data_IF_546032160230
#
_entry.id   IF_546032160230
#
_cell.length_a   1.000
_cell.length_b   1.000
_cell.length_c   1.000
_cell.angle_alpha   90.00
_cell.angle_beta   90.00
_cell.angle_gamma   90.00
#
_symmetry.space_group_name_H-M   'P 1'
#
loop_
_entity.id
_entity.type
_entity.pdbx_description
1 polymer ?
#
# COMPACT_ATOMS: atom_id res chain seq x y z
N UNK A 1 -13.60 7.09 -4.57
CA UNK A 1 -12.89 7.96 -4.99
C UNK A 1 -11.72 7.09 -5.85
N UNK A 2 -10.53 8.17 -6.38
CA UNK A 2 -9.45 7.93 -6.56
C UNK A 2 -8.66 7.03 -5.74
N UNK A 3 -8.70 7.63 -4.23
CA UNK A 3 -7.97 7.18 -3.35
C UNK A 3 -8.46 5.50 -2.81
N UNK A 4 -9.62 5.70 -2.97
CA UNK A 4 -10.61 4.33 -2.08
C UNK A 4 -10.01 3.21 -3.39
N UNK A 5 -10.14 3.67 -4.60
CA UNK A 5 -9.78 2.79 -5.41
C UNK A 5 -8.78 1.92 -5.67
N UNK A 6 -8.07 2.84 -5.62
CA UNK A 6 -6.09 2.38 -5.42
C UNK A 6 -6.06 1.97 -3.98
N UNK A 7 -6.60 2.11 -3.11
CA UNK A 7 -6.36 1.16 -1.68
C UNK A 7 -7.27 0.23 -1.96
N UNK A 8 -8.78 -0.13 -2.32
CA UNK A 8 -8.74 -1.38 -3.22
C UNK A 8 -8.30 -2.17 -3.26
N UNK A 9 -7.63 -1.90 -4.58
CA UNK A 9 -6.43 -2.60 -5.51
C UNK A 9 -5.47 -3.19 -4.24
N UNK A 10 -4.89 -2.59 -3.80
CA UNK A 10 -3.69 -2.69 -2.76
C UNK A 10 -3.95 -3.52 -1.95
N UNK A 11 -4.86 -3.46 -1.26
CA UNK A 11 -5.47 -4.36 -0.30
C UNK A 11 -5.83 -5.84 -1.09
N UNK A 12 -6.50 -5.59 -2.15
CA UNK A 12 -6.68 -7.18 -2.54
C UNK A 12 -5.38 -7.97 -3.17
N UNK A 13 -4.11 -7.00 -3.31
CA UNK A 13 -2.86 -7.75 -3.68
C UNK A 13 -2.00 -7.88 -1.97
N UNK A 14 -2.62 -7.52 -1.16
CA UNK A 14 -2.22 -8.38 0.27
C UNK A 14 -3.25 -9.83 0.58
N UNK A 15 -4.39 -9.81 0.42
CA UNK A 15 -5.39 -10.86 0.38
C UNK A 15 -4.70 -12.53 0.42
N UNK A 16 -4.66 -13.09 0.90
CA UNK A 16 -4.31 -14.81 0.65
C UNK A 16 -5.58 -15.28 -0.17
N UNK A 17 -6.77 -15.44 0.02
CA UNK A 17 -7.93 -16.39 -0.91
C UNK A 17 -8.79 -15.19 -2.07
N UNK A 18 -8.62 -15.28 -3.10
CA UNK A 18 -9.44 -14.65 -4.84
C UNK A 18 -10.77 -14.70 -4.16
N UNK A 19 -11.67 -15.74 -2.98
CA UNK A 19 -13.24 -15.22 -2.83
C UNK A 19 -13.52 -13.57 -2.09
N UNK A 20 -12.24 -13.51 -1.47
CA UNK A 20 -12.41 -12.24 -0.53
C UNK A 20 -11.62 -10.77 -1.25
N UNK A 21 -11.32 -10.55 -2.61
CA UNK A 21 -11.39 -9.59 -3.23
C UNK A 21 -12.70 -8.79 -3.66
N UNK A 22 -12.09 -7.49 -3.32
CA UNK A 22 -13.50 -6.31 -3.87
C UNK A 22 -13.58 -6.04 -4.86
N UNK A 23 -12.53 -6.04 -5.63
CA UNK A 23 -12.18 -5.66 -7.30
C UNK A 23 -12.66 -7.06 -7.93
N UNK A 24 -13.15 -6.61 -9.27
CA UNK A 24 -12.97 -7.19 -10.04
C UNK A 24 -11.71 -6.81 -11.05
N UNK A 25 -11.55 -8.23 -12.40
CA UNK A 25 -10.63 -7.74 -13.45
C UNK A 25 -10.94 -6.01 -14.07
N UNK A 26 -10.10 -5.37 -14.07
CA UNK A 26 -10.08 -3.97 -14.71
C UNK A 26 -10.03 -3.60 -16.00
N UNK A 27 -11.44 -2.60 -16.46
CA UNK A 27 -11.55 -2.95 -17.63
C UNK A 27 -11.48 -1.06 -18.06
N UNK A 28 -12.85 -0.53 -17.69
CA UNK A 28 -11.91 0.70 -18.05
C UNK A 28 -12.66 2.07 -17.24
N UNK A 29 -12.23 3.14 -16.94
CA UNK A 29 -12.59 3.60 -15.70
C UNK A 29 -12.93 5.30 -16.53
N UNK A 30 -13.62 6.35 -16.19
CA UNK A 30 -13.26 7.66 -16.57
C UNK A 30 -12.91 8.85 -15.48
N UNK A 31 -11.92 9.63 -15.48
CA UNK A 31 -11.35 10.37 -14.75
C UNK A 31 -11.95 11.67 -14.92
N UNK A 32 -12.62 11.86 -13.88
CA UNK A 32 -12.78 13.50 -13.58
C UNK A 32 -11.56 14.15 -12.95
N UNK A 33 -11.48 15.41 -13.51
CA UNK A 33 -11.08 16.28 -12.66
C UNK A 33 -9.07 15.86 -12.93
N UNK A 34 -9.06 15.49 -14.42
CA UNK A 34 -8.00 15.07 -14.54
C UNK A 34 -6.87 15.26 -14.33
N UNK A 35 -6.32 16.50 -14.62
CA UNK A 35 -5.25 17.40 -13.88
C UNK A 35 -4.91 16.97 -12.53
N UNK A 36 -6.13 17.84 -11.54
CA UNK A 36 -5.52 17.26 -10.07
C UNK A 36 -5.25 15.65 -10.14
N UNK A 37 -6.39 14.43 -10.65
CA UNK A 37 -5.92 13.30 -10.29
C UNK A 37 -4.53 12.55 -10.62
N UNK A 38 -4.31 13.15 -11.87
CA UNK A 38 -3.00 12.33 -12.89
C UNK A 38 -1.90 13.27 -12.94
N UNK A 39 -2.16 14.72 -12.10
CA UNK A 39 -0.59 15.55 -12.11
C UNK A 39 -0.60 15.71 -10.92
N UNK A 40 -1.26 16.47 -10.20
CA UNK A 40 -1.04 16.99 -8.77
C UNK A 40 -1.10 16.08 -7.64
N UNK A 41 -2.14 14.91 -7.71
CA UNK A 41 -2.20 13.93 -6.68
C UNK A 41 -1.27 12.58 -6.77
N UNK A 42 -0.75 12.74 -8.23
CA UNK A 42 -0.15 11.18 -8.14
C UNK A 42 1.15 11.66 -8.10
N UNK A 43 2.01 12.57 -7.59
CA UNK A 43 3.66 12.76 -6.97
C UNK A 43 3.60 12.39 -5.87
N UNK A 44 2.66 11.76 -4.93
CA UNK A 44 2.66 11.11 -4.09
C UNK A 44 2.13 9.51 -3.99
N UNK A 45 2.84 8.63 -3.53
CA UNK A 45 2.68 6.91 -4.10
C UNK A 45 1.55 6.90 -2.92
N UNK A 46 0.48 5.95 -3.04
CA UNK A 46 -0.44 5.44 -2.22
C UNK A 46 0.11 4.20 -1.66
N UNK A 47 0.25 4.39 -0.42
CA UNK A 47 0.61 3.84 0.28
C UNK A 47 0.00 3.21 1.57
N UNK A 48 0.26 1.19 1.98
CA UNK A 48 -0.47 1.23 2.99
C UNK A 48 0.48 0.91 4.09
N UNK A 49 0.70 1.28 5.63
CA UNK A 49 1.16 1.30 6.08
C UNK A 49 0.73 0.82 7.60
N UNK A 50 1.11 -0.22 8.11
CA UNK A 50 0.57 -0.68 9.93
C UNK A 50 1.85 -0.09 10.75
N UNK A 51 1.07 -0.44 12.30
CA UNK A 51 2.42 -0.26 12.90
C UNK A 51 3.13 -1.55 12.96
N UNK A 52 4.57 -1.52 13.13
CA UNK A 52 5.18 -2.31 13.19
C UNK A 52 5.26 -3.08 14.91
N UNK A 53 4.96 -4.26 14.99
CA UNK A 53 4.88 -5.40 16.12
C UNK A 53 6.60 -5.71 16.69
N UNK A 54 7.22 -5.05 16.01
CA UNK A 54 8.59 -5.32 16.45
C UNK A 54 9.08 -4.53 17.87
N UNK A 55 9.78 -5.57 18.40
CA UNK A 55 10.61 -4.94 19.57
C UNK A 55 11.89 -4.86 19.20
N UNK A 56 12.04 -2.86 19.24
CA UNK A 56 13.73 -2.40 19.53
C UNK A 56 14.53 -3.14 20.08
N UNK A 57 14.62 -4.03 21.19
CA UNK A 57 15.00 -5.33 21.34
C UNK A 57 16.01 -6.39 20.78
N UNK A 58 15.42 -6.60 20.06
CA UNK A 58 16.02 -7.52 18.79
C UNK A 58 17.36 -7.26 17.85
N UNK A 59 16.90 -5.44 17.20
CA UNK A 59 17.90 -4.79 16.83
C UNK A 59 19.06 -4.39 17.73
N UNK A 60 19.19 -4.19 19.09
CA UNK A 60 19.64 -3.65 19.79
C UNK A 60 20.85 -5.42 20.30
N UNK A 61 20.07 -6.31 20.36
CA UNK A 61 20.67 -7.73 20.66
C UNK A 61 21.81 -8.34 19.66
N UNK A 62 21.32 -8.11 18.37
CA UNK A 62 22.39 -8.10 17.06
C UNK A 62 23.27 -7.45 16.92
N UNK A 63 23.24 -6.48 17.29
CA UNK A 63 24.43 -5.24 17.31
C UNK A 63 24.89 -5.69 18.02
N UNK A 64 25.29 -6.43 19.52
CA UNK A 64 25.84 -6.78 20.48
C UNK A 64 27.04 -7.98 19.96
N UNK A 65 26.69 -8.35 19.09
CA UNK A 65 27.13 -9.99 18.27
C UNK A 65 27.80 -9.00 16.59
N UNK A 66 26.92 -8.77 16.08
CA UNK A 66 28.44 -7.40 15.26
C UNK A 66 29.68 -7.47 15.56
N UNK A 67 30.94 -8.57 14.71
CA UNK A 67 32.37 -7.76 14.97
C UNK A 67 32.65 -6.31 14.45
N UNK A 68 33.24 -5.68 14.70
CA UNK A 68 33.61 -4.54 14.21
C UNK A 68 34.87 -4.65 12.94
#
# INVERSE_FOLDING_TARGET
TNNEFGFDYLRDNMKYELDQFAQRPLNYAIVDEVDSILIDESRTPLIISGPSEESTDLYERIDRIIPR
#
